data_IF_999798013521
#
_entry.id   IF_999798013521
#
_cell.length_a   1.000
_cell.length_b   1.000
_cell.length_c   1.000
_cell.angle_alpha   90.00
_cell.angle_beta   90.00
_cell.angle_gamma   90.00
#
_symmetry.space_group_name_H-M   'P 1'
#
loop_
_entity.id
_entity.type
_entity.pdbx_description
1 polymer ?
#
# COMPACT_ATOMS: atom_id res chain seq x y z
N UNK A 1 11.02 10.09 10.49
CA UNK A 1 10.36 8.46 9.77
C UNK A 1 10.51 8.08 8.46
N UNK A 2 9.75 9.62 7.49
CA UNK A 2 9.19 9.09 5.84
C UNK A 2 10.86 8.64 4.98
N UNK A 3 12.05 10.02 5.63
CA UNK A 3 13.48 9.65 5.00
C UNK A 3 13.82 8.54 4.85
N UNK A 4 13.65 7.87 6.00
CA UNK A 4 14.54 6.51 5.88
C UNK A 4 13.67 5.52 5.54
N UNK A 5 12.24 5.85 5.36
CA UNK A 5 11.22 4.64 4.93
C UNK A 5 11.67 5.35 2.87
N UNK A 6 11.59 6.14 2.83
CA UNK A 6 12.34 6.58 1.18
C UNK A 6 13.43 5.72 0.53
N UNK A 7 14.64 5.86 1.35
CA UNK A 7 15.88 5.49 1.69
C UNK A 7 15.84 3.80 1.58
N UNK A 8 15.03 3.40 2.41
CA UNK A 8 15.36 1.84 2.74
C UNK A 8 14.38 1.42 1.38
N UNK A 9 13.32 2.16 1.28
CA UNK A 9 12.36 1.50 0.16
C UNK A 9 13.12 1.72 -1.16
N UNK A 10 13.83 2.76 -1.50
CA UNK A 10 15.02 2.68 -2.41
C UNK A 10 16.26 1.74 -2.59
N UNK A 11 16.65 1.45 -1.76
CA UNK A 11 17.40 0.47 -1.58
C UNK A 11 16.91 -0.39 -1.75
N UNK A 12 15.73 -1.61 -1.44
CA UNK A 12 15.49 -2.79 -1.44
C UNK A 12 14.77 -3.20 -2.83
N UNK A 13 14.14 -1.62 -3.46
CA UNK A 13 13.88 -1.79 -5.24
C UNK A 13 15.21 -2.35 -5.96
N UNK A 14 15.77 -0.87 -5.47
CA UNK A 14 17.24 -1.48 -6.56
C UNK A 14 17.69 -2.88 -6.45
N UNK A 15 18.02 -3.43 -5.12
CA UNK A 15 18.28 -4.76 -4.90
C UNK A 15 17.66 -5.38 -5.38
N UNK A 16 15.91 -5.60 -5.02
CA UNK A 16 15.15 -6.19 -6.23
C UNK A 16 14.94 -6.52 -7.95
N UNK A 17 15.73 -5.19 -8.16
CA UNK A 17 15.65 -5.40 -9.43
C UNK A 17 17.23 -5.57 -9.78
N UNK A 18 18.44 -5.68 -9.29
CA UNK A 18 19.69 -5.74 -9.58
C UNK A 18 19.74 -7.21 -10.06
N UNK A 19 19.19 -7.81 -8.22
CA UNK A 19 19.33 -9.41 -8.61
C UNK A 19 19.04 -10.55 -8.68
N UNK A 20 19.74 -11.57 -10.25
CA UNK A 20 19.03 -12.21 -10.80
C UNK A 20 17.96 -13.15 -9.84
N UNK A 21 18.25 -13.69 -8.47
CA UNK A 21 17.78 -14.02 -7.86
C UNK A 21 16.39 -13.78 -7.76
N UNK A 22 15.96 -12.48 -7.84
CA UNK A 22 14.75 -11.75 -8.35
C UNK A 22 14.24 -11.48 -9.36
N UNK A 23 14.43 -12.29 -10.13
CA UNK A 23 14.19 -12.08 -11.90
C UNK A 23 13.05 -13.31 -11.71
N UNK A 24 11.84 -12.60 -10.95
CA UNK A 24 10.47 -14.01 -11.49
C UNK A 24 9.72 -13.50 -10.61
N UNK A 25 8.47 -13.76 -10.71
CA UNK A 25 7.01 -13.51 -10.14
C UNK A 25 7.19 -12.91 -8.64
N UNK A 26 8.04 -13.40 -7.72
CA UNK A 26 8.08 -13.02 -6.62
C UNK A 26 8.57 -11.65 -6.56
N UNK A 27 9.86 -11.71 -7.19
CA UNK A 27 10.63 -10.25 -7.09
C UNK A 27 9.61 -8.87 -7.98
N UNK A 28 8.82 -9.40 -8.58
CA UNK A 28 8.01 -8.68 -9.58
C UNK A 28 6.90 -7.73 -8.73
N UNK A 29 6.39 -9.17 -7.90
CA UNK A 29 5.30 -8.20 -6.84
C UNK A 29 5.91 -7.74 -5.85
N UNK A 30 7.27 -8.06 -5.25
CA UNK A 30 7.87 -6.96 -3.98
C UNK A 30 8.61 -5.72 -5.15
N UNK A 31 8.60 -5.73 -6.28
CA UNK A 31 8.88 -4.49 -6.89
C UNK A 31 7.79 -3.46 -6.75
N UNK A 32 6.47 -3.85 -6.93
CA UNK A 32 5.20 -3.40 -7.31
C UNK A 32 4.88 -2.69 -5.74
N UNK A 33 5.19 -3.74 -4.67
CA UNK A 33 4.94 -3.31 -3.45
C UNK A 33 5.80 -2.18 -2.84
N UNK A 34 7.28 -2.46 -3.50
CA UNK A 34 8.15 -1.24 -3.08
C UNK A 34 8.19 0.21 -3.76
N UNK A 35 7.36 -0.10 -5.26
CA UNK A 35 6.76 1.34 -5.50
C UNK A 35 5.58 2.07 -5.42
N UNK A 36 4.81 1.13 -4.51
CA UNK A 36 3.71 1.44 -4.28
C UNK A 36 4.26 2.52 -3.06
N UNK A 37 4.96 1.98 -2.00
CA UNK A 37 5.17 2.65 -1.08
C UNK A 37 5.91 3.79 -1.43
N UNK A 38 6.79 4.16 -2.23
CA UNK A 38 7.41 5.18 -2.91
C UNK A 38 6.60 6.01 -3.12
N UNK A 39 6.05 5.46 -4.11
CA UNK A 39 4.86 6.68 -4.78
C UNK A 39 4.03 7.62 -3.16
N UNK A 40 3.61 6.58 -2.57
CA UNK A 40 2.63 7.17 -0.90
C UNK A 40 3.74 8.16 -0.14
N UNK A 41 4.86 7.88 0.12
CA UNK A 41 5.90 8.65 0.59
C UNK A 41 6.39 9.61 0.14
N UNK A 42 6.45 9.82 -1.35
CA UNK A 42 6.67 10.77 -2.29
C UNK A 42 5.55 12.06 -2.16
N UNK A 43 4.83 11.63 -2.33
CA UNK A 43 3.47 12.35 -2.67
C UNK A 43 3.45 12.83 -1.08
N UNK A 44 3.70 12.37 -0.19
CA UNK A 44 3.43 12.70 1.51
C UNK A 44 4.22 13.82 1.80
N UNK A 45 5.58 13.63 1.45
CA UNK A 45 6.55 14.03 1.79
C UNK A 45 6.23 15.82 0.45
N UNK A 46 6.41 15.56 -0.41
CA UNK A 46 5.65 16.08 -1.21
C UNK A 46 4.56 17.85 -0.72
N UNK A 47 3.76 16.96 -0.48
CA UNK A 47 2.83 17.97 0.60
C UNK A 47 3.10 18.58 1.47
N UNK A 48 3.82 17.61 2.49
CA UNK A 48 4.06 18.27 3.36
C UNK A 48 4.82 19.26 3.72
N UNK A 49 5.99 19.56 2.75
CA UNK A 49 6.71 20.33 2.41
C UNK A 49 6.07 22.00 1.58
N UNK A 50 5.36 21.34 0.89
CA UNK A 50 4.28 22.31 0.47
C UNK A 50 3.72 23.06 1.20
N UNK A 51 2.99 22.31 2.27
CA UNK A 51 1.76 22.88 3.38
C UNK A 51 2.55 23.79 4.16
N UNK A 52 3.70 23.63 4.69
CA UNK A 52 4.66 24.36 5.64
C UNK A 52 5.49 24.94 5.24
N UNK A 53 5.74 25.15 3.94
CA UNK A 53 6.46 26.32 3.19
C UNK A 53 5.44 27.47 3.07
N UNK A 54 3.99 27.21 2.26
CA UNK A 54 2.99 28.54 2.45
C UNK A 54 1.91 28.58 3.50
N UNK A 55 1.94 27.90 4.74
CA UNK A 55 1.59 27.97 5.78
C UNK A 55 -0.24 28.23 5.45
N UNK A 56 -0.66 28.12 4.22
CA UNK A 56 -1.91 28.33 4.10
C UNK A 56 -2.78 27.27 4.29
N UNK A 57 -4.15 27.83 5.47
CA UNK A 57 -5.09 26.91 5.89
C UNK A 57 -6.29 26.31 4.96
N UNK A 58 -5.92 27.23 3.68
CA UNK A 58 -6.61 26.11 2.39
C UNK A 58 -6.14 24.71 2.38
N UNK A 59 -4.92 25.01 2.37
CA UNK A 59 -4.38 23.62 2.01
C UNK A 59 -4.92 22.49 2.80
N UNK A 60 -5.23 23.04 4.16
CA UNK A 60 -5.91 21.53 4.62
C UNK A 60 -7.07 21.58 5.23
N UNK A 61 -7.84 22.42 3.94
CA UNK A 61 -9.22 22.34 3.64
C UNK A 61 -9.65 21.16 2.96
N UNK A 62 -11.33 20.83 3.06
CA UNK A 62 -11.68 19.99 2.56
C UNK A 62 -12.34 20.54 1.37
N UNK A 63 -12.18 22.25 1.45
CA UNK A 63 -12.95 22.55 0.12
C UNK A 63 -12.20 23.07 -0.59
N UNK A 64 -11.11 22.33 -0.85
CA UNK A 64 -9.67 22.59 -1.84
C UNK A 64 -9.70 20.96 -2.46
N UNK A 65 -10.40 21.07 -3.62
CA UNK A 65 -10.26 19.70 -4.54
C UNK A 65 -8.79 18.69 -4.02
N UNK A 66 -7.64 20.00 -4.53
CA UNK A 66 -6.74 19.36 -4.75
C UNK A 66 -6.02 18.94 -3.11
N UNK A 67 -6.47 19.10 -2.24
CA UNK A 67 -5.99 18.66 -0.55
C UNK A 67 -6.68 16.97 -0.83
N UNK A 68 -7.77 17.30 -1.24
CA UNK A 68 -8.78 15.44 -1.40
C UNK A 68 -7.81 14.70 -2.16
N UNK A 69 -7.43 15.28 -3.67
CA UNK A 69 -6.85 14.68 -4.37
C UNK A 69 -5.68 13.68 -3.70
N UNK A 70 -5.04 14.92 -3.08
CA UNK A 70 -3.91 14.31 -2.71
C UNK A 70 -3.66 12.82 -1.86
N UNK A 71 -5.21 13.33 -0.68
CA UNK A 71 -5.17 12.26 0.07
C UNK A 71 -5.64 10.87 -0.55
N UNK A 72 -6.16 11.49 -1.63
CA UNK A 72 -6.22 9.75 -2.71
C UNK A 72 -5.20 9.16 -3.01
N UNK A 73 -4.01 10.22 -3.58
CA UNK A 73 -2.74 9.90 -3.70
C UNK A 73 -1.71 9.60 -2.95
N UNK A 74 -2.64 9.80 -1.40
CA UNK A 74 -1.77 8.98 -0.44
C UNK A 74 -1.76 7.89 -0.29
N UNK A 75 -3.46 7.50 -0.26
CA UNK A 75 -4.09 6.41 0.59
C UNK A 75 -4.07 5.50 -0.78
N UNK A 76 -4.19 5.87 -2.14
CA UNK A 76 -4.50 4.69 -3.16
C UNK A 76 -3.42 3.78 -2.84
N UNK A 77 -1.97 4.32 -2.93
CA UNK A 77 -0.99 3.26 -3.21
C UNK A 77 -0.93 2.38 -2.00
N UNK A 78 -0.98 3.24 -0.90
CA UNK A 78 -1.13 2.28 0.47
C UNK A 78 -2.17 1.31 0.66
N UNK A 79 -3.43 1.26 0.11
CA UNK A 79 -4.44 0.31 -0.06
C UNK A 79 -3.89 -0.30 -1.32
N UNK A 80 -3.29 -0.03 -2.24
CA UNK A 80 -2.58 -0.74 -3.46
C UNK A 80 -1.07 -1.74 -2.74
N UNK A 81 -0.52 -1.13 -1.90
CA UNK A 81 0.54 -1.87 -1.38
C UNK A 81 0.08 -3.07 -0.28
N UNK A 82 -1.18 -2.74 0.33
CA UNK A 82 -1.85 -3.73 1.21
C UNK A 82 -2.45 -5.46 0.12
N UNK A 83 -3.13 -5.03 -0.92
CA UNK A 83 -3.38 -5.94 -2.23
C UNK A 83 -2.29 -6.60 -2.51
N UNK A 84 -1.10 -6.11 -3.38
CA UNK A 84 0.15 -6.21 -3.41
C UNK A 84 0.97 -7.51 -2.62
N UNK A 85 1.05 -6.89 -1.31
CA UNK A 85 1.60 -7.79 0.13
C UNK A 85 0.46 -8.93 0.20
N UNK A 86 -0.91 -9.04 0.11
CA UNK A 86 -1.59 -9.79 0.27
C UNK A 86 -1.54 -11.51 -0.78
N UNK A 87 -1.15 -10.67 -2.27
CA UNK A 87 -0.47 -11.53 -3.15
C UNK A 87 0.87 -12.26 -3.11
N UNK A 88 1.75 -11.64 -2.49
CA UNK A 88 2.63 -12.07 -1.97
C UNK A 88 2.71 -13.34 -1.16
N UNK A 89 2.35 -12.72 -0.22
CA UNK A 89 1.95 -13.62 0.96
C UNK A 89 1.02 -15.14 -0.02
N UNK A 90 0.24 -15.10 -0.58
CA UNK A 90 -0.40 -16.02 -1.52
C UNK A 90 0.69 -16.95 -2.67
N UNK A 91 1.30 -15.80 -2.89
CA UNK A 91 2.35 -16.84 -3.73
C UNK A 91 3.61 -17.55 -3.11
N UNK A 92 3.88 -17.38 -2.12
CA UNK A 92 4.93 -17.67 -1.31
C UNK A 92 4.09 -19.08 -0.78
N UNK A 93 2.98 -19.07 -0.24
CA UNK A 93 2.24 -20.38 0.05
C UNK A 93 1.98 -21.33 -1.25
N UNK A 94 1.68 -20.29 -2.14
CA UNK A 94 1.30 -21.33 -3.60
C UNK A 94 2.99 -21.98 -3.92
N UNK A 95 4.00 -21.49 -3.75
CA UNK A 95 5.63 -22.19 -4.18
C UNK A 95 5.74 -23.21 -3.10
N UNK A 96 4.79 -22.92 -1.76
CA UNK A 96 5.06 -24.48 -0.34
C UNK A 96 4.25 -25.31 -1.08
N UNK A 97 3.16 -25.34 -1.57
CA UNK A 97 2.13 -26.41 -1.39
C UNK A 97 1.97 -26.97 -2.99
N UNK A 98 2.38 -26.00 -3.77
CA UNK A 98 2.08 -26.66 -4.97
C UNK A 98 3.36 -26.40 -5.91
N UNK A 99 4.37 -26.91 -5.58
CA UNK A 99 5.39 -26.84 -6.33
C UNK A 99 6.01 -27.18 -7.81
N UNK A 100 5.20 -27.94 -8.37
CA UNK A 100 5.33 -28.60 -9.56
C UNK A 100 4.34 -27.58 -10.56
N UNK A 101 3.09 -27.25 -10.25
CA UNK A 101 2.20 -26.38 -10.56
C UNK A 101 2.69 -24.59 -10.19
N UNK A 102 3.53 -24.53 -9.71
CA UNK A 102 3.96 -23.13 -9.23
C UNK A 102 4.06 -21.99 -10.77
N UNK A 103 4.75 -22.22 -11.70
CA UNK A 103 5.30 -21.89 -12.92
C UNK A 103 3.65 -21.75 -13.78
N UNK A 104 2.96 -22.91 -13.35
CA UNK A 104 1.96 -22.62 -14.42
C UNK A 104 1.03 -21.45 -13.05
N UNK A 105 1.04 -21.25 -12.26
CA UNK A 105 -0.08 -20.18 -11.59
C UNK A 105 1.05 -18.97 -11.50
N UNK A 106 1.34 -18.72 -11.36
CA UNK A 106 2.83 -17.30 -10.95
C UNK A 106 4.04 -17.33 -12.23
N UNK A 107 3.40 -16.64 -13.23
CA UNK A 107 4.32 -16.30 -14.29
C UNK A 107 4.94 -14.55 -14.01
N UNK A 108 5.72 -14.15 -14.35
CA UNK A 108 6.57 -12.70 -14.39
C UNK A 108 5.09 -11.49 -14.92
N UNK A 109 4.58 -11.85 -16.11
CA UNK A 109 3.54 -11.52 -16.71
C UNK A 109 2.09 -10.62 -15.89
N UNK A 110 1.72 -12.41 -15.30
CA UNK A 110 0.43 -12.72 -14.22
C UNK A 110 0.85 -11.39 -12.68
N UNK A 111 2.23 -11.56 -12.74
CA UNK A 111 2.74 -11.22 -11.22
C UNK A 111 2.45 -9.86 -11.15
N UNK A 112 3.15 -8.99 -12.88
CA UNK A 112 2.71 -7.45 -13.35
C UNK A 112 0.94 -7.14 -13.18
N UNK A 113 0.30 -7.99 -13.89
CA UNK A 113 -0.92 -7.85 -14.11
C UNK A 113 -1.66 -7.84 -12.96
N UNK A 114 -1.83 -8.46 -11.68
CA UNK A 114 -1.83 -8.35 -10.24
C UNK A 114 -1.47 -7.35 -9.61
N UNK A 115 -0.19 -6.87 -9.68
CA UNK A 115 0.91 -5.25 -9.60
C UNK A 115 -0.39 -4.32 -9.75
N UNK A 116 -0.40 -4.57 -11.13
CA UNK A 116 -1.49 -3.25 -11.99
C UNK A 116 -2.75 -3.12 -11.24
N UNK A 117 -3.68 -4.39 -11.20
CA UNK A 117 -4.94 -4.51 -10.10
C UNK A 117 -4.86 -4.17 -9.16
N UNK A 118 -3.79 -4.46 -8.32
CA UNK A 118 -3.59 -3.92 -6.43
C UNK A 118 -3.87 -2.32 -6.43
N UNK A 119 -3.29 -1.57 -7.61
CA UNK A 119 -2.87 -0.78 -7.51
C UNK A 119 -4.06 -0.10 -7.88
N UNK A 120 -4.72 -0.58 -8.87
CA UNK A 120 -5.77 -0.13 -9.42
C UNK A 120 -7.02 -0.07 -8.55
N UNK A 121 -7.40 -1.00 -8.02
CA UNK A 121 -8.20 -1.95 -7.10
C UNK A 121 -8.35 -0.85 -5.74
N UNK A 122 -6.79 -0.41 -4.98
CA UNK A 122 -6.53 0.48 -4.05
C UNK A 122 -6.82 1.97 -4.48
N UNK A 123 -6.58 2.25 -5.38
CA UNK A 123 -6.64 3.77 -5.61
C UNK A 123 -8.53 3.63 -5.71
N UNK A 124 -9.00 3.14 -6.50
CA UNK A 124 -10.55 3.05 -6.90
C UNK A 124 -11.36 3.12 -5.72
N UNK A 125 -10.98 2.25 -4.13
CA UNK A 125 -11.69 2.30 -2.92
C UNK A 125 -11.15 3.76 -2.45
N UNK A 126 -10.21 4.93 -2.71
CA UNK A 126 -9.91 5.58 -2.08
C UNK A 126 -10.60 7.02 -2.85
N UNK A 127 -10.90 6.81 -4.01
CA UNK A 127 -12.19 7.85 -4.63
C UNK A 127 -12.65 8.29 -3.70
N UNK A 128 -13.66 7.75 -2.98
CA UNK A 128 -14.65 7.58 -1.90
C UNK A 128 -13.77 9.02 -0.93
N UNK A 129 -12.83 9.15 -0.66
CA UNK A 129 -12.11 10.50 -0.44
C UNK A 129 -11.86 11.71 -0.84
N UNK A 130 -12.59 12.02 -2.21
CA UNK A 130 -12.84 12.97 -2.85
C UNK A 130 -13.94 14.17 -2.18
N UNK A 131 -14.50 13.09 -1.62
CA UNK A 131 -16.18 13.60 -0.98
C UNK A 131 -15.78 14.19 -0.20
N UNK A 132 -16.26 15.57 0.01
CA UNK A 132 -15.61 16.55 1.09
C UNK A 132 -15.95 15.57 2.50
N UNK A 133 -17.08 15.40 2.93
CA UNK A 133 -17.72 15.14 4.14
C UNK A 133 -16.54 13.59 4.71
N UNK A 134 -15.96 12.96 3.44
CA UNK A 134 -15.21 11.33 3.73
C UNK A 134 -13.76 11.62 3.58
N UNK A 135 -12.99 12.83 3.36
CA UNK A 135 -12.22 13.52 2.71
C UNK A 135 -10.91 12.94 3.78
N UNK A 136 -9.81 12.33 3.21
CA UNK A 136 -8.28 12.55 4.02
C UNK A 136 -7.79 13.83 4.09
N UNK A 137 -7.29 14.04 5.02
CA UNK A 137 -6.84 15.78 4.51
C UNK A 137 -5.70 15.56 5.87
N UNK A 138 -4.55 16.30 5.55
CA UNK A 138 -3.68 16.63 6.19
C UNK A 138 -3.60 17.71 7.00
N UNK A 139 -3.10 17.20 8.69
CA UNK A 139 -3.52 17.91 9.75
C UNK A 139 -2.42 18.28 10.21
N UNK A 140 -2.31 19.73 10.01
CA UNK A 140 -0.76 20.53 10.89
C UNK A 140 -0.76 20.62 12.11
N UNK A 141 -2.31 20.27 12.81
CA UNK A 141 -2.24 20.09 13.93
C UNK A 141 -2.32 19.20 15.00
N UNK A 142 -2.47 17.94 14.19
CA UNK A 142 -2.40 16.80 15.26
C UNK A 142 -1.28 16.08 14.39
N UNK A 143 0.08 16.33 14.79
CA UNK A 143 1.37 15.38 14.37
C UNK A 143 1.45 15.34 12.61
N UNK A 144 1.30 16.00 12.19
CA UNK A 144 1.73 16.55 10.52
C UNK A 144 1.29 14.91 9.80
N UNK A 145 -0.22 14.75 10.36
CA UNK A 145 -0.33 13.47 9.78
C UNK A 145 -1.43 13.46 8.55
N UNK A 146 -2.19 12.54 7.43
CA UNK A 146 -3.29 12.81 7.40
C UNK A 146 -4.35 11.84 8.17
N UNK A 147 -5.37 12.67 8.69
CA UNK A 147 -6.40 12.34 9.44
C UNK A 147 -8.31 12.66 8.46
N UNK A 148 -9.04 11.88 8.91
CA UNK A 148 -10.28 12.49 8.88
C UNK A 148 -10.54 12.99 9.59
N UNK A 149 -11.83 14.38 8.93
CA UNK A 149 -12.70 15.11 9.63
C UNK A 149 -13.27 14.46 10.38
N UNK A 150 -13.14 15.40 12.01
CA UNK A 150 -14.01 14.77 13.14
C UNK A 150 -15.83 14.49 12.85
N UNK A 151 -16.38 14.55 11.67
CA UNK A 151 -17.80 14.40 11.63
C UNK A 151 -18.31 12.79 11.43
N UNK A 152 -19.70 13.07 11.58
CA UNK A 152 -20.21 11.84 11.29
C UNK A 152 -19.61 10.58 10.01
N UNK A 153 -19.94 11.13 9.35
CA UNK A 153 -19.29 10.50 7.97
C UNK A 153 -17.57 10.58 8.12
N UNK A 154 -16.79 11.26 8.41
CA UNK A 154 -15.47 11.14 8.48
C UNK A 154 -14.89 9.90 9.39
N UNK A 155 -15.95 9.60 10.53
CA UNK A 155 -15.60 8.52 11.21
C UNK A 155 -16.63 7.55 10.89
N UNK A 156 -17.24 7.09 9.59
CA UNK A 156 -17.80 6.05 9.25
C UNK A 156 -16.42 5.54 8.50
N UNK A 157 -15.99 6.82 7.25
CA UNK A 157 -14.87 6.31 6.75
C UNK A 157 -13.64 5.85 6.84
N UNK A 158 -13.32 6.55 8.31
CA UNK A 158 -11.73 6.04 9.13
C UNK A 158 -12.63 4.39 9.75
N UNK A 159 -13.44 4.69 10.36
CA UNK A 159 -13.48 2.97 10.51
C UNK A 159 -13.59 1.81 9.60
N UNK A 160 -14.29 2.02 8.05
CA UNK A 160 -14.35 1.52 6.88
C UNK A 160 -13.15 1.03 6.76
N UNK A 161 -11.99 2.12 6.44
CA UNK A 161 -10.97 1.79 6.24
C UNK A 161 -9.80 1.09 6.98
N UNK A 162 -10.58 1.27 8.50
CA UNK A 162 -9.53 0.57 9.38
C UNK A 162 -10.09 -1.01 9.52
N UNK A 163 -11.01 -1.29 9.59
CA UNK A 163 -11.54 -2.64 9.04
C UNK A 163 -11.56 -3.41 7.76
N UNK A 164 -11.26 -2.67 6.83
CA UNK A 164 -10.56 -3.14 5.68
C UNK A 164 -9.42 -3.21 5.67
N UNK A 165 -8.43 -2.65 6.59
CA UNK A 165 -6.48 -2.85 6.38
C UNK A 165 -6.53 -3.48 7.41
N UNK A 166 -7.61 -3.76 8.38
CA UNK A 166 -7.31 -4.93 9.68
C UNK A 166 -7.53 -6.34 8.95
N UNK A 167 -8.55 -6.68 7.89
CA UNK A 167 -9.16 -7.98 7.34
C UNK A 167 -8.24 -8.25 6.53
N UNK A 168 -7.53 -7.40 5.93
CA UNK A 168 -6.55 -7.63 5.00
C UNK A 168 -5.53 -8.48 5.40
N UNK A 169 -4.77 -7.78 6.38
CA UNK A 169 -3.92 -8.10 7.10
C UNK A 169 -3.65 -9.09 8.51
N UNK A 170 -4.90 -9.54 8.80
CA UNK A 170 -5.10 -10.71 8.66
C UNK A 170 -5.08 -12.26 8.55
N UNK A 171 -5.83 -11.35 7.46
CA UNK A 171 -5.97 -12.47 5.67
C UNK A 171 -4.19 -12.85 5.07
N UNK A 172 -3.33 -11.81 5.67
CA UNK A 172 -2.20 -11.97 5.44
C UNK A 172 -1.31 -12.78 6.18
N UNK A 173 -1.33 -12.81 7.80
CA UNK A 173 -0.87 -13.09 8.96
C UNK A 173 -1.32 -14.80 8.59
N UNK A 174 -2.36 -14.96 8.59
CA UNK A 174 -3.02 -16.41 7.87
C UNK A 174 -2.36 -17.35 6.93
N UNK A 175 -2.19 -16.60 5.58
CA UNK A 175 -1.37 -17.03 4.58
C UNK A 175 0.03 -17.35 4.99
N UNK A 176 0.58 -16.35 6.07
CA UNK A 176 2.16 -16.71 6.09
C UNK A 176 2.23 -17.82 7.26
N UNK A 177 1.20 -17.85 8.23
CA UNK A 177 1.27 -18.75 9.32
C UNK A 177 1.43 -20.63 8.37
N UNK A 178 0.23 -20.59 7.88
CA UNK A 178 0.03 -21.75 6.91
C UNK A 178 1.69 -22.08 6.19
N UNK A 179 2.09 -21.03 5.22
CA UNK A 179 3.19 -21.68 5.18
C UNK A 179 4.59 -21.52 5.74
N UNK A 180 4.38 -21.06 7.16
CA UNK A 180 5.47 -21.40 7.88
C UNK A 180 5.14 -23.09 8.62
N UNK A 181 3.86 -23.00 8.84
CA UNK A 181 3.70 -24.43 8.94
C UNK A 181 4.17 -25.84 8.10
N UNK A 182 3.90 -25.18 6.81
CA UNK A 182 3.86 -26.47 5.96
C UNK A 182 5.63 -26.76 5.75
N UNK A 183 6.20 -25.18 5.91
CA UNK A 183 7.80 -25.43 5.40
C UNK A 183 8.40 -26.39 7.23
N UNK A 184 8.00 -26.22 8.36
CA UNK A 184 8.61 -26.76 9.57
C UNK A 184 8.00 -28.33 8.95
N UNK A 185 6.85 -29.22 8.65
CA UNK A 185 6.39 -29.87 8.38
C UNK A 185 7.52 -30.73 7.47
N UNK A 186 7.96 -30.28 6.49
CA UNK A 186 8.33 -30.75 5.45
C UNK A 186 9.76 -30.87 5.87
N UNK A 187 10.06 -30.21 6.74
CA UNK A 187 11.65 -30.56 7.49
C UNK A 187 11.54 -31.57 8.31
N UNK A 188 11.22 -31.68 9.01
CA UNK A 188 10.16 -33.01 9.69
C UNK A 188 10.37 -34.40 8.89
#
# INVERSE_FOLDING_TARGET
VWFFGFVISGLSLYITRTRSHFRNAFGILCSTFLICNLQSISVLFTWCTIVLALKSPILSSSELFLARLIGVLVNGPYYGSLFVHFFVALNRLCAVLYPIKYKQLWSESRSLIVGIISWTTGTSLCMLHLYKDCSLLFNQNSSYRFSYGNSYYGTVCSNGDGVLSVLIVVAMACLDFITLIKLLAYRR
#
